data_IF_902220547365
#
_entry.id   IF_902220547365
#
_cell.length_a   1.000
_cell.length_b   1.000
_cell.length_c   1.000
_cell.angle_alpha   90.00
_cell.angle_beta   90.00
_cell.angle_gamma   90.00
#
_symmetry.space_group_name_H-M   'P 1'
#
loop_
_entity.id
_entity.type
_entity.pdbx_description
1 polymer ?
#
# COMPACT_ATOMS: atom_id res chain seq x y z
N UNK A 1 29.44 -15.40 15.89
CA UNK A 1 28.49 -14.60 15.97
C UNK A 1 28.89 -13.15 14.96
N UNK A 2 28.69 -12.69 14.09
CA UNK A 2 29.47 -11.72 13.27
C UNK A 2 28.37 -10.38 13.67
N UNK A 3 29.16 -9.65 14.46
CA UNK A 3 28.78 -8.09 14.63
C UNK A 3 28.06 -7.76 13.20
N UNK A 4 26.77 -7.49 12.42
CA UNK A 4 26.40 -6.47 11.55
C UNK A 4 27.35 -4.89 12.10
N UNK A 5 28.05 -4.60 11.26
CA UNK A 5 27.99 -3.50 11.24
C UNK A 5 26.68 -2.85 10.89
N UNK A 6 26.05 -1.94 11.98
CA UNK A 6 24.71 -0.57 11.96
C UNK A 6 25.34 0.21 10.59
N UNK A 7 25.31 0.30 9.53
CA UNK A 7 25.38 0.93 8.51
C UNK A 7 23.72 1.40 8.17
N UNK A 8 23.44 2.68 8.04
CA UNK A 8 22.28 3.27 7.64
C UNK A 8 21.67 2.55 6.52
N UNK A 9 20.68 1.77 6.21
CA UNK A 9 19.88 0.77 5.55
C UNK A 9 18.78 1.71 4.33
N UNK A 10 19.22 2.07 3.23
CA UNK A 10 18.49 2.91 2.71
C UNK A 10 17.23 2.11 2.06
N UNK A 11 16.09 2.91 2.77
CA UNK A 11 14.48 2.52 2.64
C UNK A 11 13.51 3.21 2.19
N UNK A 12 12.59 2.41 1.15
CA UNK A 12 11.60 2.89 -0.06
C UNK A 12 10.20 2.83 0.35
N UNK A 13 9.84 3.83 0.55
CA UNK A 13 8.64 3.98 1.46
C UNK A 13 7.40 4.06 0.34
N UNK A 14 6.42 2.93 0.13
CA UNK A 14 5.60 3.66 -1.01
C UNK A 14 4.05 4.27 -0.41
N UNK A 15 3.38 4.97 -0.97
CA UNK A 15 2.14 5.86 -0.64
C UNK A 15 1.75 6.11 -1.72
N UNK A 16 0.49 5.68 -1.92
CA UNK A 16 -0.87 6.57 -2.63
C UNK A 16 -1.88 7.32 -1.74
N UNK A 17 -1.71 8.63 -2.03
CA UNK A 17 -3.05 9.22 -1.56
C UNK A 17 -4.36 8.91 -1.47
N UNK A 18 -5.05 8.20 -2.46
CA UNK A 18 -6.09 7.71 -3.11
C UNK A 18 -6.62 6.43 -1.80
N UNK A 19 -5.25 5.97 -1.09
CA UNK A 19 -5.40 4.27 -0.47
C UNK A 19 -5.97 4.89 0.85
N UNK A 20 -6.40 5.96 1.52
CA UNK A 20 -7.36 6.65 2.53
C UNK A 20 -8.52 6.64 2.03
N UNK A 21 -9.12 6.83 0.75
CA UNK A 21 -10.61 7.15 0.85
C UNK A 21 -11.16 6.12 0.17
N UNK A 22 -11.13 4.65 0.01
CA UNK A 22 -11.65 3.74 -0.14
C UNK A 22 -12.62 2.93 1.40
N UNK A 23 -13.61 2.46 1.25
CA UNK A 23 -14.87 2.59 2.21
C UNK A 23 -14.99 1.31 2.05
N UNK A 24 -14.94 0.31 3.01
CA UNK A 24 -15.37 -1.20 3.19
C UNK A 24 -17.06 -1.42 3.25
N UNK A 25 -17.63 -0.41 3.86
CA UNK A 25 -19.11 -0.29 4.30
C UNK A 25 -19.37 0.30 5.69
N UNK A 26 -20.42 0.45 5.91
CA UNK A 26 -20.48 0.71 7.50
C UNK A 26 -21.02 -0.58 7.99
N UNK A 27 -20.26 -0.43 9.39
CA UNK A 27 -19.69 -1.13 10.52
C UNK A 27 -18.61 -2.07 10.01
N UNK A 28 -18.48 -2.24 8.78
CA UNK A 28 -16.80 -2.92 8.61
C UNK A 28 -15.70 -2.67 9.49
N UNK A 29 -14.82 -3.49 9.88
CA UNK A 29 -13.87 -3.75 10.93
C UNK A 29 -12.76 -2.57 9.60
N UNK A 30 -12.10 -3.03 8.57
CA UNK A 30 -11.29 -2.84 7.80
C UNK A 30 -11.86 -1.34 7.23
N UNK A 31 -10.80 -0.56 7.98
CA UNK A 31 -10.54 1.01 7.57
C UNK A 31 -9.05 1.34 6.95
N UNK A 32 -9.17 1.52 5.23
CA UNK A 32 -8.43 1.97 4.52
C UNK A 32 -7.66 3.05 5.30
N UNK A 33 -8.59 4.00 5.81
CA UNK A 33 -7.89 5.71 6.49
C UNK A 33 -6.59 5.68 7.15
N UNK A 34 -6.68 4.32 7.92
CA UNK A 34 -5.30 3.94 8.88
C UNK A 34 -4.25 4.34 8.36
N UNK A 35 -3.88 4.03 7.21
CA UNK A 35 -2.85 3.60 6.13
C UNK A 35 -2.66 5.65 5.88
N UNK A 36 -3.38 6.13 5.78
CA UNK A 36 -3.36 7.92 5.74
C UNK A 36 -3.02 8.72 6.96
N UNK A 37 -3.88 7.92 8.10
CA UNK A 37 -2.94 8.53 9.49
C UNK A 37 -1.50 7.84 9.56
N UNK A 38 -1.50 6.34 9.53
CA UNK A 38 0.25 6.73 9.72
C UNK A 38 1.24 7.42 8.34
N UNK A 39 0.61 8.10 7.40
CA UNK A 39 1.28 8.61 6.45
C UNK A 39 1.93 9.76 6.98
N UNK A 40 0.58 10.50 7.80
CA UNK A 40 0.40 11.97 8.42
C UNK A 40 1.37 11.69 9.43
N UNK A 41 1.27 11.20 10.37
CA UNK A 41 2.42 10.83 11.19
C UNK A 41 3.88 10.77 10.99
N UNK A 42 4.19 10.27 9.88
CA UNK A 42 5.27 10.14 9.34
C UNK A 42 5.69 11.18 8.82
N UNK A 43 5.30 11.83 8.30
CA UNK A 43 5.41 13.40 8.17
C UNK A 43 5.42 14.55 8.85
N UNK A 44 4.81 14.42 9.97
CA UNK A 44 5.02 15.35 11.20
C UNK A 44 6.35 14.64 11.67
N UNK A 45 6.41 13.66 11.98
CA UNK A 45 7.55 13.56 12.37
C UNK A 45 9.07 13.80 11.55
N UNK A 46 8.95 14.26 10.38
CA UNK A 46 9.96 14.50 9.55
C UNK A 46 10.76 12.95 9.05
N UNK A 47 9.94 11.83 9.10
CA UNK A 47 10.77 10.95 8.56
C UNK A 47 10.90 10.32 7.07
N UNK A 48 10.32 11.13 6.59
CA UNK A 48 10.13 11.37 4.93
C UNK A 48 11.50 11.41 4.56
N UNK A 49 12.42 12.30 5.35
CA UNK A 49 13.44 12.90 5.05
C UNK A 49 14.65 12.48 5.01
N UNK A 50 14.57 11.08 5.44
CA UNK A 50 15.11 10.04 5.85
C UNK A 50 14.93 8.54 4.77
N UNK A 51 13.99 8.71 4.03
CA UNK A 51 14.03 7.85 3.10
C UNK A 51 13.58 8.07 1.76
N UNK A 52 13.21 7.25 0.57
CA UNK A 52 12.85 7.47 -0.43
C UNK A 52 11.43 7.45 -0.78
N UNK A 53 10.28 8.11 -0.89
CA UNK A 53 9.52 7.75 -0.83
C UNK A 53 8.65 7.92 -2.46
N UNK A 54 8.07 7.15 -2.67
CA UNK A 54 7.49 6.74 -4.20
C UNK A 54 5.84 6.46 -4.18
N UNK A 55 4.99 6.66 -5.00
CA UNK A 55 4.05 6.36 -5.28
C UNK A 55 3.63 4.94 -6.22
N UNK A 56 2.96 4.32 -5.95
CA UNK A 56 2.82 2.50 -6.53
C UNK A 56 2.11 2.63 -7.86
N UNK A 57 2.45 2.05 -9.24
CA UNK A 57 1.86 2.11 -9.89
C UNK A 57 0.51 0.68 -9.64
N UNK A 58 -0.69 1.34 -10.01
CA UNK A 58 -1.55 -0.17 -10.49
C UNK A 58 -1.02 -1.09 -11.10
N UNK A 59 -1.49 -2.41 -10.50
CA UNK A 59 -1.08 -3.85 -10.79
C UNK A 59 -1.73 -3.81 -12.02
N UNK A 60 -0.97 -4.58 -13.06
CA UNK A 60 -1.55 -5.08 -14.40
C UNK A 60 -1.94 -6.47 -14.41
N UNK A 61 -2.54 -6.77 -15.48
CA UNK A 61 -3.55 -7.85 -15.24
C UNK A 61 -2.62 -9.45 -14.68
N UNK A 62 -1.60 -8.98 -15.86
CA UNK A 62 -0.67 -10.21 -16.37
C UNK A 62 0.23 -10.28 -14.93
N UNK A 63 0.63 -9.16 -14.08
CA UNK A 63 1.05 -9.52 -12.59
C UNK A 63 0.08 -9.84 -11.97
N UNK A 64 -1.17 -9.77 -11.53
CA UNK A 64 -1.72 -10.19 -10.58
C UNK A 64 -2.31 -11.79 -10.75
N UNK A 65 -2.45 -12.63 -12.38
CA UNK A 65 -2.33 -13.57 -12.83
C UNK A 65 -1.10 -14.71 -12.82
N UNK A 66 -0.33 -13.79 -12.43
CA UNK A 66 1.27 -14.80 -12.00
C UNK A 66 0.91 -15.96 -10.67
N UNK A 67 -0.60 -15.58 -10.21
CA UNK A 67 -0.53 -16.37 -9.19
C UNK A 67 -2.06 -16.77 -8.55
N UNK A 68 -3.02 -15.88 -8.76
CA UNK A 68 -4.48 -15.51 -8.56
C UNK A 68 -4.81 -16.34 -10.23
N UNK A 69 -5.89 -17.02 -10.39
CA UNK A 69 -6.73 -17.16 -11.41
C UNK A 69 -7.39 -16.68 -12.23
N UNK A 70 -7.36 -16.66 -13.60
CA UNK A 70 -7.84 -15.69 -14.67
C UNK A 70 -9.29 -15.09 -14.45
N UNK A 71 -10.40 -16.03 -14.02
CA UNK A 71 -11.73 -15.89 -13.79
C UNK A 71 -12.09 -15.35 -12.71
N UNK A 72 -10.69 -15.22 -11.68
CA UNK A 72 -10.78 -14.72 -10.19
C UNK A 72 -10.98 -13.50 -10.59
N UNK A 73 -9.07 -13.03 -11.40
CA UNK A 73 -9.30 -11.17 -11.53
C UNK A 73 -10.29 -10.99 -12.62
N UNK A 74 -10.73 -11.71 -13.18
CA UNK A 74 -12.09 -10.83 -14.03
C UNK A 74 -13.19 -10.96 -13.14
N UNK A 75 -12.92 -11.18 -12.25
CA UNK A 75 -14.45 -11.39 -11.70
C UNK A 75 -14.64 -9.81 -10.78
N UNK A 76 -12.92 -9.51 -10.26
CA UNK A 76 -12.94 -8.55 -9.12
C UNK A 76 -12.65 -7.20 -10.22
N UNK A 77 -12.19 -7.39 -11.73
CA UNK A 77 -12.21 -6.38 -12.33
C UNK A 77 -13.70 -5.80 -12.62
N UNK A 78 -14.67 -6.80 -12.89
CA UNK A 78 -16.03 -6.65 -13.60
C UNK A 78 -17.14 -6.33 -12.31
N UNK A 79 -17.25 -6.64 -11.00
CA UNK A 79 -17.67 -6.92 -9.83
C UNK A 79 -18.13 -5.43 -9.41
N UNK A 80 -19.22 -4.76 -9.70
CA UNK A 80 -19.49 -3.07 -9.12
C UNK A 80 -20.62 -3.48 -7.74
N UNK A 81 -21.12 -2.27 -7.20
CA UNK A 81 -21.92 -2.23 -6.60
C UNK A 81 -22.94 -1.76 -7.62
N UNK A 82 -24.13 -2.87 -8.03
CA UNK A 82 -25.11 -1.87 -8.59
C UNK A 82 -25.03 -0.81 -9.57
#
# INVERSE_FOLDING_TARGET
MAFQSHYKRRVAYYYDGDVGNYYYGQGHPMKPHRIRMTHNLLLNYGLYRKMEVFRPRPAEMDELTRYHSDDYMLFLQNIRPD
#
